data_IF_823105099406
#
_entry.id   IF_823105099406
#
_cell.length_a   1.000
_cell.length_b   1.000
_cell.length_c   1.000
_cell.angle_alpha   90.00
_cell.angle_beta   90.00
_cell.angle_gamma   90.00
#
_symmetry.space_group_name_H-M   'P 1'
#
loop_
_entity.id
_entity.type
_entity.pdbx_description
1 polymer ?
#
# COMPACT_ATOMS: atom_id res chain seq x y z
N UNK A 1 -9.86 -1.53 -12.85
CA UNK A 1 -11.44 -1.93 -11.92
C UNK A 1 -10.94 -1.80 -10.61
N UNK A 2 -12.13 -1.56 -9.92
CA UNK A 2 -11.98 -0.39 -8.29
C UNK A 2 -10.98 -0.94 -7.34
N UNK A 3 -10.43 -0.18 -6.91
CA UNK A 3 -9.26 -0.13 -5.17
C UNK A 3 -11.02 -0.35 -4.13
N UNK A 4 -10.95 -1.95 -3.28
CA UNK A 4 -11.88 -1.87 -2.93
C UNK A 4 -11.43 -2.50 -1.41
N UNK A 5 -11.55 -1.31 0.13
CA UNK A 5 -11.29 -1.87 1.04
C UNK A 5 -12.14 -3.16 1.66
N UNK A 6 -11.33 -4.23 2.28
CA UNK A 6 -12.31 -4.90 2.81
C UNK A 6 -12.15 -4.45 4.60
N UNK A 7 -12.37 -5.74 5.02
CA UNK A 7 -12.28 -5.62 6.86
C UNK A 7 -10.51 -5.32 7.52
N UNK A 8 -9.67 -6.26 6.57
CA UNK A 8 -8.33 -6.26 6.36
C UNK A 8 -7.37 -5.48 5.44
N UNK A 9 -8.04 -4.29 5.01
CA UNK A 9 -7.57 -3.62 4.13
C UNK A 9 -7.63 -4.25 2.48
N UNK A 10 -6.94 -3.83 1.75
CA UNK A 10 -6.71 -3.72 0.26
C UNK A 10 -6.39 -4.72 0.10
N UNK A 11 -6.96 -6.19 -0.96
CA UNK A 11 -6.59 -7.63 -1.46
C UNK A 11 -6.60 -7.40 -2.83
N UNK A 12 -5.49 -7.98 -3.39
CA UNK A 12 -6.16 -8.45 -4.92
C UNK A 12 -5.06 -9.39 -5.36
N UNK A 13 -5.09 -9.88 -6.93
CA UNK A 13 -4.21 -10.41 -7.29
C UNK A 13 -3.20 -9.88 -7.93
N UNK A 14 -1.65 -10.03 -7.52
CA UNK A 14 -0.54 -9.65 -8.17
C UNK A 14 -0.36 -9.49 -9.80
N UNK A 15 0.15 -8.31 -10.24
CA UNK A 15 -0.38 -7.75 -11.57
C UNK A 15 -1.66 -7.71 -12.79
N UNK A 16 -2.50 -7.88 -12.02
CA UNK A 16 -3.91 -7.94 -11.86
C UNK A 16 -4.74 -6.83 -11.30
N UNK A 17 -5.14 -6.56 -10.10
CA UNK A 17 -5.14 -6.12 -9.25
C UNK A 17 -4.77 -5.43 -8.52
N UNK A 18 -3.58 -6.07 -8.05
CA UNK A 18 -2.46 -5.63 -7.01
C UNK A 18 -1.00 -4.93 -7.90
N UNK A 19 -1.24 -3.52 -8.45
CA UNK A 19 -0.18 -3.38 -9.59
C UNK A 19 0.70 -2.14 -8.94
N UNK A 20 1.63 -1.86 -9.10
CA UNK A 20 2.70 -0.23 -8.71
C UNK A 20 1.87 0.44 -8.75
N UNK A 21 0.89 0.96 -9.85
CA UNK A 21 0.34 2.56 -9.97
C UNK A 21 -1.00 2.36 -8.87
N UNK A 22 -1.37 1.04 -8.50
CA UNK A 22 -2.27 1.38 -7.20
C UNK A 22 -2.47 0.88 -6.10
N UNK A 23 -0.82 0.23 -5.83
CA UNK A 23 -0.29 0.79 -4.93
C UNK A 23 0.25 1.79 -4.35
N UNK A 24 0.58 2.77 -5.32
CA UNK A 24 0.80 4.05 -5.45
C UNK A 24 0.09 4.90 -4.56
N UNK A 25 -1.02 4.83 -5.40
CA UNK A 25 -2.57 5.51 -5.41
C UNK A 25 -2.91 5.07 -4.07
N UNK A 26 -2.97 3.78 -3.11
CA UNK A 26 -3.17 3.56 -1.78
C UNK A 26 -2.51 3.92 -0.69
N UNK A 27 -1.08 4.37 -1.42
CA UNK A 27 0.13 4.64 -0.17
C UNK A 27 -0.38 6.13 0.09
N UNK A 28 -0.20 6.80 -1.16
CA UNK A 28 -1.14 8.22 -1.14
C UNK A 28 -2.25 8.74 -0.16
N UNK A 29 -3.29 7.88 -0.64
CA UNK A 29 -4.42 8.36 0.10
C UNK A 29 -4.26 7.89 1.76
N UNK A 30 -3.15 6.82 2.08
CA UNK A 30 -2.75 6.33 3.65
C UNK A 30 -1.97 7.49 4.10
N UNK A 31 -0.92 8.22 3.47
CA UNK A 31 -0.14 9.23 3.91
C UNK A 31 -0.68 10.56 3.52
N UNK A 32 -2.00 10.56 3.54
CA UNK A 32 -2.79 12.21 3.31
C UNK A 32 -3.09 12.19 4.38
N UNK A 33 -4.10 10.30 4.76
CA UNK A 33 -4.88 10.37 6.08
C UNK A 33 -3.96 10.45 7.07
N UNK A 34 -2.63 9.72 7.16
CA UNK A 34 -1.87 10.02 8.49
C UNK A 34 -1.12 11.03 8.82
N UNK A 35 -0.93 12.63 7.39
CA UNK A 35 -0.75 14.07 7.50
C UNK A 35 -1.76 14.51 8.22
N UNK A 36 -2.99 14.29 7.99
CA UNK A 36 -4.63 14.82 8.89
C UNK A 36 -4.08 14.40 9.98
N UNK A 37 -3.71 13.19 10.33
CA UNK A 37 -4.34 13.16 11.73
C UNK A 37 -2.90 13.97 12.83
N UNK A 38 -1.96 13.97 12.19
CA UNK A 38 -0.67 14.59 12.80
C UNK A 38 0.37 13.70 12.75
N UNK A 39 0.55 12.86 12.08
CA UNK A 39 1.40 11.37 12.17
C UNK A 39 2.74 12.14 11.38
N UNK A 40 3.93 11.70 11.76
CA UNK A 40 5.16 11.73 11.72
C UNK A 40 6.16 10.88 11.17
N UNK A 41 5.25 9.86 11.12
CA UNK A 41 6.43 8.52 10.96
C UNK A 41 5.58 7.14 10.67
N UNK A 42 5.50 6.04 10.10
CA UNK A 42 5.13 5.11 9.47
C UNK A 42 5.93 3.71 9.16
N UNK A 43 5.80 2.65 10.17
CA UNK A 43 6.65 1.29 9.87
C UNK A 43 5.67 0.83 8.51
N UNK A 44 6.79 0.40 8.05
CA UNK A 44 6.30 -0.54 6.81
C UNK A 44 7.13 -1.82 6.83
N UNK A 45 6.11 -3.18 6.73
CA UNK A 45 7.05 -4.30 6.77
C UNK A 45 5.91 -5.22 5.49
N UNK A 46 6.73 -6.29 4.98
CA UNK A 46 6.63 -7.20 4.09
C UNK A 46 6.74 -8.66 4.66
N UNK A 47 5.87 -9.64 3.61
CA UNK A 47 6.08 -10.83 3.78
C UNK A 47 6.77 -11.11 2.53
N UNK A 48 6.88 -12.88 2.49
CA UNK A 48 7.53 -13.10 1.25
C UNK A 48 7.50 -13.41 0.03
N UNK A 49 6.14 -12.67 -0.52
CA UNK A 49 5.42 -13.12 -1.56
C UNK A 49 6.33 -12.58 -2.66
N UNK A 50 5.81 -12.80 -3.81
CA UNK A 50 6.61 -12.12 -4.73
C UNK A 50 6.42 -10.70 -5.04
N UNK A 51 7.39 -10.02 -4.95
CA UNK A 51 7.45 -8.40 -5.36
C UNK A 51 7.34 -7.88 -3.90
N UNK A 52 6.98 -8.24 -2.69
CA UNK A 52 6.62 -7.79 -1.48
C UNK A 52 7.39 -7.45 -0.65
N UNK A 53 9.05 -7.38 -0.79
CA UNK A 53 10.56 -6.96 -0.34
C UNK A 53 10.37 -5.19 -1.24
N UNK A 54 10.22 -5.38 -2.29
CA UNK A 54 10.79 -4.54 -3.04
C UNK A 54 9.16 -3.60 -2.85
N UNK A 55 8.00 -3.26 -3.12
CA UNK A 55 7.03 -2.37 -3.08
C UNK A 55 6.88 -2.05 -1.38
N UNK A 56 7.46 -2.68 -0.62
CA UNK A 56 7.47 -2.87 0.60
C UNK A 56 8.44 -1.10 1.11
N UNK A 57 10.03 -1.47 0.04
CA UNK A 57 11.12 -0.43 0.30
C UNK A 57 10.56 0.43 -0.54
N UNK A 58 9.90 0.60 -1.74
CA UNK A 58 9.37 1.58 -2.61
C UNK A 58 8.01 2.39 -1.68
N UNK A 59 7.35 1.78 -1.00
CA UNK A 59 6.44 2.62 -0.17
C UNK A 59 6.97 3.17 0.98
N UNK A 60 8.18 2.95 1.74
CA UNK A 60 9.28 3.55 2.16
C UNK A 60 10.09 4.59 2.21
N UNK A 61 10.29 5.06 0.74
CA UNK A 61 10.90 6.18 0.23
C UNK A 61 10.39 7.10 -0.21
#
# INVERSE_FOLDING_TARGET
>A
MRIAFGTSGWRGIIARDFTWERVEAVLDAIAVHLLSKGETGVVVGSDTRFLSPEMAADAAG
#
